data_IF_130571579562
#
_entry.id   IF_130571579562
#
_cell.length_a   1.000
_cell.length_b   1.000
_cell.length_c   1.000
_cell.angle_alpha   90.00
_cell.angle_beta   90.00
_cell.angle_gamma   90.00
#
_symmetry.space_group_name_H-M   'P 1'
#
loop_
_entity.id
_entity.type
_entity.pdbx_description
1 polymer ?
#
# COMPACT_ATOMS: atom_id res chain seq x y z
N UNK A 1 13.26 -11.09 -12.62
CA UNK A 1 14.32 -10.00 -11.79
C UNK A 1 13.24 -9.47 -10.65
N UNK A 2 13.67 -9.06 -9.62
CA UNK A 2 12.75 -8.77 -8.60
C UNK A 2 13.44 -7.31 -7.95
N UNK A 3 14.55 -6.87 -8.88
CA UNK A 3 14.90 -5.29 -8.27
C UNK A 3 15.52 -4.37 -9.54
N UNK A 4 14.91 -3.19 -8.94
CA UNK A 4 14.92 -2.16 -10.22
C UNK A 4 15.86 -0.96 -10.08
N UNK A 5 16.60 -0.51 -11.05
CA UNK A 5 17.89 0.19 -10.63
C UNK A 5 16.45 2.03 -9.95
N UNK A 6 17.27 2.81 -9.46
CA UNK A 6 16.81 4.38 -9.27
C UNK A 6 17.68 5.28 -9.49
N UNK A 7 18.63 4.70 -10.41
CA UNK A 7 19.65 6.00 -10.74
C UNK A 7 19.05 7.43 -11.33
N UNK A 8 19.68 7.77 -10.92
CA UNK A 8 19.01 9.09 -11.61
C UNK A 8 17.22 9.69 -11.68
N UNK A 9 16.94 8.85 -10.30
CA UNK A 9 15.55 9.14 -9.58
C UNK A 9 16.26 10.19 -8.04
N UNK A 10 15.25 10.82 -7.32
CA UNK A 10 15.15 11.29 -6.48
C UNK A 10 14.59 10.68 -5.90
N UNK A 11 15.20 10.19 -3.90
CA UNK A 11 14.69 9.38 -3.08
C UNK A 11 13.58 9.43 -3.06
N UNK A 12 13.14 11.09 -2.71
CA UNK A 12 12.00 11.88 -2.27
C UNK A 12 10.86 11.46 -3.31
N UNK A 13 10.89 11.17 -4.71
CA UNK A 13 10.35 10.97 -5.49
C UNK A 13 9.62 9.82 -5.95
N UNK A 14 10.72 9.18 -5.93
CA UNK A 14 10.49 7.24 -5.18
C UNK A 14 9.60 6.94 -4.64
N UNK A 15 9.65 7.23 -3.18
CA UNK A 15 9.04 7.41 -1.78
C UNK A 15 7.60 7.77 -2.43
N UNK A 16 7.50 9.03 -2.94
CA UNK A 16 6.05 9.43 -3.21
C UNK A 16 5.13 8.45 -4.43
N UNK A 17 5.84 8.50 -5.37
CA UNK A 17 5.46 7.29 -6.36
C UNK A 17 4.98 6.17 -5.91
N UNK A 18 5.51 5.55 -4.86
CA UNK A 18 5.71 4.26 -4.39
C UNK A 18 3.85 4.62 -3.59
N UNK A 19 3.97 5.07 -2.78
CA UNK A 19 3.09 5.84 -1.71
C UNK A 19 1.94 6.06 -2.45
N UNK A 20 2.28 6.94 -3.79
CA UNK A 20 0.67 7.74 -4.06
C UNK A 20 0.01 6.47 -4.75
N UNK A 21 1.25 5.32 -5.54
CA UNK A 21 0.56 4.16 -5.90
C UNK A 21 0.01 2.80 -5.43
N UNK A 22 0.58 2.76 -3.88
CA UNK A 22 0.03 1.97 -2.76
C UNK A 22 -1.18 2.04 -2.46
N UNK A 23 -1.64 0.80 -2.16
CA UNK A 23 -3.33 0.52 -1.33
C UNK A 23 -3.08 0.53 -0.06
N UNK A 24 -4.38 1.37 0.87
CA UNK A 24 -4.60 0.38 2.12
C UNK A 24 -4.58 -1.04 1.88
N UNK A 25 -3.77 -1.82 3.01
CA UNK A 25 -4.62 -3.54 3.68
C UNK A 25 -5.14 -3.63 4.78
N UNK A 26 -6.16 -4.94 4.45
CA UNK A 26 -6.86 -4.78 5.88
C UNK A 26 -7.11 -3.92 6.93
N UNK A 27 -6.81 -4.51 7.78
CA UNK A 27 -6.93 -3.10 9.44
C UNK A 27 -6.30 -1.40 9.13
N UNK A 28 -5.43 -1.62 7.96
CA UNK A 28 -4.67 -0.17 7.34
C UNK A 28 -5.73 0.97 7.05
N UNK A 29 -6.95 0.04 6.61
CA UNK A 29 -8.13 1.39 6.44
C UNK A 29 -8.19 2.19 7.37
N UNK A 30 -8.06 1.82 9.10
CA UNK A 30 -8.46 2.75 9.59
C UNK A 30 -7.14 4.07 9.89
N UNK A 31 -6.41 3.62 9.19
CA UNK A 31 -5.65 4.84 9.17
C UNK A 31 -5.17 5.47 7.67
N UNK A 32 -6.28 4.71 7.41
CA UNK A 32 -5.90 5.54 5.48
C UNK A 32 -6.52 7.18 5.24
N UNK A 33 -5.27 7.60 4.85
CA UNK A 33 -4.92 8.79 4.47
C UNK A 33 -5.15 8.91 3.07
N UNK A 34 -6.31 9.51 2.63
CA UNK A 34 -6.60 9.90 0.83
C UNK A 34 -5.38 10.79 0.08
N UNK A 35 -5.23 11.33 0.88
CA UNK A 35 -3.83 12.78 0.28
C UNK A 35 -3.09 11.87 -0.03
N UNK A 36 -2.25 12.61 -1.64
CA UNK A 36 -1.05 12.10 -1.70
C UNK A 36 0.13 12.49 -1.84
N UNK A 37 1.29 11.83 -1.44
CA UNK A 37 2.43 12.39 -0.91
C UNK A 37 3.01 13.20 -1.26
N UNK A 38 3.64 14.71 -1.17
CA UNK A 38 4.26 15.64 -1.80
C UNK A 38 5.53 15.18 -1.51
N UNK A 39 6.37 15.59 -2.66
CA UNK A 39 7.94 15.58 -2.32
C UNK A 39 8.47 15.87 -0.96
N UNK A 40 7.84 17.19 -0.51
CA UNK A 40 8.53 17.98 0.63
C UNK A 40 8.33 16.66 1.80
N UNK A 41 7.03 16.16 2.00
CA UNK A 41 6.65 15.22 3.25
C UNK A 41 7.63 14.02 3.21
N UNK A 42 7.91 13.37 1.88
CA UNK A 42 8.52 12.39 1.11
C UNK A 42 10.41 12.71 2.09
N UNK A 43 10.80 13.79 1.85
CA UNK A 43 12.16 14.14 2.37
C UNK A 43 12.04 14.37 3.96
N UNK A 44 10.97 14.95 4.36
CA UNK A 44 10.99 14.49 5.51
C UNK A 44 11.09 13.63 6.00
N UNK A 45 10.11 12.78 5.84
CA UNK A 45 10.43 10.89 6.38
C UNK A 45 11.71 10.28 5.60
N UNK A 46 12.35 10.53 5.06
CA UNK A 46 13.54 10.03 4.67
C UNK A 46 14.79 10.48 5.23
N UNK A 47 14.67 11.67 5.88
CA UNK A 47 15.96 12.59 7.09
C UNK A 47 15.32 11.40 8.48
N UNK A 48 14.34 10.73 8.03
CA UNK A 48 14.24 9.90 9.56
C UNK A 48 14.88 8.00 9.44
N UNK A 49 14.13 8.21 8.43
CA UNK A 49 14.65 6.06 8.46
C UNK A 49 14.40 5.95 6.24
N UNK A 50 15.12 5.37 5.59
CA UNK A 50 15.07 4.78 4.03
C UNK A 50 14.19 3.04 4.56
N UNK A 51 14.12 2.72 5.36
CA UNK A 51 12.66 1.55 5.28
C UNK A 51 11.35 1.93 5.90
N UNK A 52 10.40 1.62 4.53
CA UNK A 52 9.03 1.43 4.96
C UNK A 52 8.51 0.51 5.11
N UNK A 53 7.81 -0.04 6.03
CA UNK A 53 6.60 -1.60 5.41
C UNK A 53 5.60 -1.14 5.64
N UNK A 54 4.84 0.04 5.90
CA UNK A 54 3.46 0.76 6.26
C UNK A 54 3.75 2.03 6.43
N UNK A 55 2.72 3.33 5.76
CA UNK A 55 2.95 4.17 5.32
C UNK A 55 1.20 4.80 5.75
N UNK A 56 0.79 5.06 6.99
CA UNK A 56 -0.21 5.99 6.75
C UNK A 56 -1.49 4.95 6.38
N UNK A 57 -1.49 3.91 6.76
CA UNK A 57 -2.32 2.71 6.46
C UNK A 57 -2.54 2.05 4.99
N UNK A 58 -1.37 2.51 4.11
CA UNK A 58 -1.15 2.07 3.25
C UNK A 58 0.41 0.83 2.91
N UNK A 59 0.13 -0.34 2.50
CA UNK A 59 1.51 -0.87 2.48
C UNK A 59 2.88 -0.64 1.53
N UNK A 60 4.29 -0.73 2.03
CA UNK A 60 4.97 -0.11 1.25
C UNK A 60 5.94 -1.43 1.13
N UNK A 61 6.55 -2.19 2.51
CA UNK A 61 7.41 -3.09 2.14
C UNK A 61 8.91 -2.60 1.46
N UNK A 62 9.51 -1.27 1.16
CA UNK A 62 10.37 -0.58 0.63
C UNK A 62 11.24 -0.17 1.21
N UNK A 63 12.88 -0.66 0.77
CA UNK A 63 14.14 0.11 1.40
C UNK A 63 14.62 0.93 0.35
N UNK A 64 14.97 2.07 0.57
CA UNK A 64 15.32 3.21 -0.23
C UNK A 64 16.82 3.59 0.06
N UNK A 65 17.42 2.87 0.85
CA UNK A 65 19.00 3.29 1.38
C UNK A 65 20.11 3.26 0.08
N UNK A 66 19.25 3.06 -0.45
CA UNK A 66 21.06 2.19 -1.86
C UNK A 66 19.97 2.91 -3.34
N UNK A 67 20.78 2.81 -4.35
CA UNK A 67 20.40 2.88 -5.84
C UNK A 67 19.37 1.94 -6.14
N UNK A 68 19.30 0.61 -5.91
CA UNK A 68 17.99 -0.44 -6.03
C UNK A 68 17.55 -0.45 -5.35
N UNK A 69 15.86 -1.11 -6.12
CA UNK A 69 14.97 -1.49 -4.63
C UNK A 69 14.59 -3.21 -5.07
N UNK A 70 14.63 -3.62 -4.10
CA UNK A 70 13.88 -4.86 -4.23
C UNK A 70 12.14 -4.49 -4.11
N UNK A 71 11.65 -4.94 -4.73
CA UNK A 71 10.41 -5.00 -5.19
C UNK A 71 9.13 -6.40 -4.74
N UNK A 72 10.01 -7.51 -4.14
CA UNK A 72 8.75 -8.32 -4.29
C UNK A 72 8.12 -8.22 -2.73
N UNK A 73 8.49 -7.28 -1.60
CA UNK A 73 7.52 -6.67 -0.83
C UNK A 73 6.48 -6.19 -1.13
N UNK A 74 6.74 -4.89 -2.02
CA UNK A 74 6.07 -3.77 -2.59
C UNK A 74 4.60 -4.93 -3.70
N UNK A 75 5.28 -5.55 -4.33
CA UNK A 75 4.79 -6.45 -5.53
C UNK A 75 3.72 -7.47 -4.77
N UNK A 76 3.91 -8.09 -3.50
CA UNK A 76 3.59 -8.96 -3.15
C UNK A 76 2.11 -8.54 -2.31
N UNK A 77 2.08 -7.19 -2.28
CA UNK A 77 0.86 -6.79 -1.45
C UNK A 77 -0.04 -5.74 -3.03
N UNK A 78 0.95 -4.81 -3.11
CA UNK A 78 0.47 -3.92 -4.33
C UNK A 78 -0.04 -4.91 -5.80
N UNK A 79 0.54 -5.67 -6.04
CA UNK A 79 -0.01 -6.36 -7.34
C UNK A 79 1.33 -6.74 -7.99
N UNK A 80 1.39 -7.81 -8.85
CA UNK A 80 2.40 -8.33 -9.90
C UNK A 80 3.20 -7.23 -10.67
N UNK A 81 4.55 -6.50 -10.64
CA UNK A 81 4.86 -5.73 -11.49
C UNK A 81 4.43 -3.88 -10.84
N UNK A 82 4.02 -3.94 -9.75
CA UNK A 82 3.55 -2.52 -9.29
C UNK A 82 4.52 -2.02 -9.02
N UNK A 83 5.72 -1.66 -8.65
CA UNK A 83 6.72 -1.59 -8.53
C UNK A 83 7.25 -0.55 -9.79
N UNK A 84 7.54 -1.48 -10.44
CA UNK A 84 8.13 -1.54 -11.92
C UNK A 84 7.56 -0.09 -12.61
N UNK A 85 5.54 -0.67 -12.72
CA UNK A 85 5.15 0.67 -13.76
C UNK A 85 5.13 2.18 -12.88
N UNK A 86 4.74 2.05 -10.93
CA UNK A 86 5.17 3.48 -10.47
C UNK A 86 6.33 4.20 -11.07
N UNK A 87 7.50 3.02 -10.65
CA UNK A 87 8.82 4.20 -11.64
C UNK A 87 8.68 4.13 -12.76
N UNK A 88 8.14 3.02 -13.85
CA UNK A 88 8.41 3.92 -15.43
C UNK A 88 7.62 4.84 -15.35
N UNK A 89 6.13 5.16 -14.41
CA UNK A 89 5.63 6.51 -14.88
C UNK A 89 6.19 7.66 -14.33
N UNK A 90 6.77 7.49 -12.99
CA UNK A 90 7.78 8.67 -12.67
C UNK A 90 8.97 9.18 -13.80
N UNK A 91 9.59 8.15 -14.03
CA UNK A 91 10.62 8.04 -15.42
C UNK A 91 10.36 9.25 -16.62
N UNK A 92 8.64 8.47 -16.89
CA UNK A 92 8.11 9.57 -18.02
C UNK A 92 7.61 10.72 -17.59
N UNK A 93 7.31 11.09 -16.83
CA UNK A 93 6.23 12.41 -16.49
C UNK A 93 7.14 13.13 -15.56
N UNK A 94 7.98 12.55 -14.71
CA UNK A 94 8.87 13.51 -13.63
C UNK A 94 7.58 13.50 -12.52
N UNK A 95 6.65 12.84 -12.78
CA UNK A 95 5.63 13.22 -11.86
C UNK A 95 4.97 12.23 -10.66
N UNK A 96 5.17 12.67 -9.08
CA UNK A 96 5.15 11.05 -8.28
C UNK A 96 3.94 11.03 -7.85
N UNK A 97 2.99 11.87 -8.97
CA UNK A 97 1.16 11.43 -8.53
C UNK A 97 0.74 11.55 -9.98
N UNK A 98 1.18 11.28 -11.27
CA UNK A 98 0.27 11.42 -12.43
C UNK A 98 -0.99 11.05 -12.55
N UNK A 99 -1.48 10.88 -13.40
CA UNK A 99 -3.73 10.60 -13.29
C UNK A 99 -2.86 9.16 -13.88
N UNK A 100 -1.78 8.48 -13.86
CA UNK A 100 -1.60 6.89 -14.07
C UNK A 100 -1.30 6.66 -12.73
N UNK A 101 -0.89 7.12 -12.47
CA UNK A 101 -0.63 6.53 -10.98
C UNK A 101 -1.86 6.96 -10.02
N UNK A 102 -2.34 7.72 -9.54
CA UNK A 102 -3.58 8.04 -9.44
C UNK A 102 -4.78 7.00 -9.84
N UNK A 103 -4.82 6.56 -10.77
CA UNK A 103 -5.90 5.61 -11.31
C UNK A 103 -5.55 4.18 -10.71
N UNK A 104 -4.05 4.18 -10.45
CA UNK A 104 -3.42 3.03 -9.85
C UNK A 104 -3.57 2.82 -8.59
N UNK A 105 -3.76 3.63 -7.54
CA UNK A 105 -4.26 3.64 -6.41
C UNK A 105 -5.85 3.90 -6.47
N UNK A 106 -6.64 4.67 -7.04
CA UNK A 106 -8.01 4.30 -6.89
C UNK A 106 -8.91 2.75 -7.16
N UNK A 107 -8.48 1.93 -8.45
CA UNK A 107 -8.74 1.20 -8.59
C UNK A 107 -8.34 0.17 -7.16
N UNK A 108 -6.73 0.08 -7.39
CA UNK A 108 -6.61 -1.15 -6.00
C UNK A 108 -7.28 -0.82 -4.85
N UNK A 109 -7.60 0.63 -4.58
CA UNK A 109 -8.07 0.35 -3.45
C UNK A 109 -9.55 0.56 -3.25
N UNK A 110 -10.19 0.31 -3.91
CA UNK A 110 -11.44 0.06 -4.14
C UNK A 110 -11.95 -1.76 -4.07
N UNK A 111 -10.84 -2.55 -4.77
CA UNK A 111 -10.55 -3.89 -4.88
C UNK A 111 -10.39 -4.41 -3.48
N UNK A 112 -9.21 -3.54 -2.83
CA UNK A 112 -8.91 -4.02 -1.44
C UNK A 112 -10.18 -3.75 -0.47
N UNK A 113 -11.02 -2.52 -0.33
CA UNK A 113 -12.10 -2.29 0.29
C UNK A 113 -13.02 -3.07 0.33
N UNK A 114 -13.54 -3.96 -1.14
CA UNK A 114 -14.33 -4.49 -0.70
C UNK A 114 -14.23 -6.48 -0.90
N UNK A 115 -12.62 -6.37 -1.00
CA UNK A 115 -12.00 -7.58 -0.59
C UNK A 115 -12.11 -8.01 1.38
N UNK A 116 -12.02 -6.42 1.86
CA UNK A 116 -11.96 -5.96 3.32
C UNK A 116 -13.40 -6.41 3.64
N UNK A 117 -14.47 -5.88 2.97
CA UNK A 117 -15.84 -6.07 3.41
C UNK A 117 -16.91 -7.22 3.05
N UNK A 118 -15.64 -8.43 2.72
CA UNK A 118 -16.31 -9.39 2.14
C UNK A 118 -16.14 -10.20 2.78
N UNK A 119 -14.94 -10.01 3.98
CA UNK A 119 -14.64 -10.85 5.63
C UNK A 119 -14.62 -10.31 6.30
N UNK A 120 -15.09 -8.97 6.31
CA UNK A 120 -15.52 -7.84 7.23
C UNK A 120 -16.49 -8.65 8.42
N UNK A 121 -17.35 -9.63 8.51
CA UNK A 121 -17.83 -10.21 9.46
C UNK A 121 -17.35 -11.89 9.65
N UNK A 122 -16.56 -12.11 9.18
CA UNK A 122 -15.84 -13.43 9.83
C UNK A 122 -15.18 -13.24 10.91
N UNK A 123 -16.23 -14.79 11.75
CA UNK A 123 -15.26 -14.73 12.95
C UNK A 123 -14.05 -15.41 13.19
N UNK A 124 -13.63 -15.48 13.95
CA UNK A 124 -12.31 -16.00 14.77
C UNK A 124 -12.97 -17.69 14.42
N UNK A 125 -11.75 -18.42 14.01
CA UNK A 125 -12.11 -19.92 14.22
C UNK A 125 -10.66 -20.65 14.70
N UNK A 126 -10.46 -22.00 15.14
CA UNK A 126 -9.51 -23.18 15.08
C UNK A 126 -9.57 -24.51 14.69
N UNK A 127 -8.64 -25.00 14.24
CA UNK A 127 -8.78 -26.34 13.38
C UNK A 127 -7.24 -26.80 14.15
N UNK A 128 -7.54 -28.50 14.00
CA UNK A 128 -6.74 -29.11 14.55
C UNK A 128 -6.15 -29.77 12.98
N UNK A 129 -5.17 -29.33 12.61
CA UNK A 129 -4.04 -29.64 11.33
C UNK A 129 -2.86 -30.70 11.63
N UNK A 130 -2.90 -32.46 11.30
CA UNK A 130 -1.51 -32.57 11.71
C UNK A 130 -0.78 -32.86 13.38
N UNK A 131 -1.68 -32.50 13.95
CA UNK A 131 -1.31 -32.65 15.28
C UNK A 131 -1.72 -31.25 15.72
N UNK A 132 -1.51 -30.24 15.13
CA UNK A 132 -1.12 -28.70 15.17
C UNK A 132 -2.36 -27.81 15.25
N UNK A 133 -2.65 -27.04 16.62
CA UNK A 133 -3.91 -26.15 16.55
C UNK A 133 -3.44 -24.72 15.95
N UNK A 134 -4.32 -24.79 14.89
CA UNK A 134 -3.98 -23.43 13.56
C UNK A 134 -5.32 -22.24 14.06
N UNK A 135 -5.24 -20.99 14.10
CA UNK A 135 -5.66 -20.18 14.09
C UNK A 135 -6.24 -19.42 13.03
N UNK A 136 -7.26 -19.10 12.43
CA UNK A 136 -7.65 -18.32 11.79
C UNK A 136 -8.76 -17.39 12.28
N UNK A 137 -7.98 -16.33 12.63
CA UNK A 137 -8.46 -14.77 13.12
C UNK A 137 -9.21 -14.25 11.81
N UNK A 138 -9.94 -14.25 12.29
CA UNK A 138 -11.58 -13.32 11.50
C UNK A 138 -11.53 -11.43 11.97
N UNK A 139 -12.34 -11.13 11.22
CA UNK A 139 -12.47 -9.14 11.25
C UNK A 139 -13.48 -9.16 12.24
N UNK A 140 -14.38 -9.99 12.63
CA UNK A 140 -15.93 -9.42 13.00
C UNK A 140 -15.15 -8.79 14.66
N UNK A 141 -14.78 -9.16 15.09
CA UNK A 141 -14.25 -8.05 16.23
C UNK A 141 -13.85 -7.31 16.36
N UNK A 142 -13.67 -6.32 15.09
CA UNK A 142 -12.61 -5.29 14.46
C UNK A 142 -14.18 -4.65 13.98
N UNK A 143 -14.83 -5.26 12.99
CA UNK A 143 -15.77 -4.67 12.11
C UNK A 143 -16.55 -3.30 12.55
N UNK A 144 -16.96 -2.96 13.81
CA UNK A 144 -17.64 -1.57 13.92
C UNK A 144 -16.83 -0.27 13.77
N UNK A 145 -15.46 -0.58 13.66
CA UNK A 145 -14.32 0.31 13.38
C UNK A 145 -14.04 0.16 11.94
N UNK A 146 -13.45 -1.07 11.62
CA UNK A 146 -12.98 -0.88 10.26
C UNK A 146 -14.23 -0.93 9.17
N UNK A 147 -15.38 -1.30 9.16
CA UNK A 147 -16.20 -1.12 8.37
C UNK A 147 -16.75 0.39 8.01
N UNK A 148 -16.99 1.32 8.83
CA UNK A 148 -16.75 2.82 8.88
C UNK A 148 -15.62 3.36 7.82
N UNK A 149 -14.56 2.92 8.24
CA UNK A 149 -13.51 3.28 7.90
C UNK A 149 -13.28 2.85 6.37
N UNK A 150 -13.09 1.38 5.99
CA UNK A 150 -13.48 1.05 4.56
C UNK A 150 -14.81 1.68 3.90
N UNK A 151 -15.81 1.90 4.01
CA UNK A 151 -17.00 3.05 3.89
C UNK A 151 -16.57 4.31 3.53
N UNK A 152 -15.90 4.96 4.41
CA UNK A 152 -15.17 6.64 4.24
C UNK A 152 -14.46 6.04 3.03
N UNK A 153 -13.06 5.26 3.21
CA UNK A 153 -12.44 5.43 2.10
C UNK A 153 -13.29 4.84 0.32
N UNK A 154 -13.78 4.03 0.39
CA UNK A 154 -14.82 3.90 -1.06
C UNK A 154 -15.41 5.55 -1.27
N UNK A 155 -16.36 6.05 0.00
CA UNK A 155 -17.03 7.28 -0.23
C UNK A 155 -15.86 8.49 -0.97
N UNK A 156 -14.75 8.72 -0.96
CA UNK A 156 -13.42 9.64 -1.32
C UNK A 156 -13.08 9.07 -2.48
N UNK A 157 -13.10 7.77 -3.39
CA UNK A 157 -13.38 7.91 -4.52
C UNK A 157 -14.42 7.53 -5.31
N UNK A 158 -15.70 7.25 -4.98
CA UNK A 158 -16.42 7.55 -5.99
C UNK A 158 -17.00 8.97 -6.15
N UNK A 159 -16.49 10.20 -5.30
CA UNK A 159 -16.97 11.49 -5.94
C UNK A 159 -15.63 12.20 -7.13
#
# INVERSE_FOLDING_TARGET
MSEISLVGLKKADVLAALYNASKPQGMGFMHYDSKPMAREEAEGLLKQTTRFDYLKGRVMKVNLAGDELDTRGYDCDNGQGAAERAIAELRATSDANSSTIQATHHTNTLEAAEDVKTHLNEGSSSEIRGGVVVFHLGLSDVAGKLGPAVDDAIGKHKA
#
